data_IF_158658610556
#
_entry.id   IF_158658610556
#
_cell.length_a   1.000
_cell.length_b   1.000
_cell.length_c   1.000
_cell.angle_alpha   90.00
_cell.angle_beta   90.00
_cell.angle_gamma   90.00
#
_symmetry.space_group_name_H-M   'P 1'
#
loop_
_entity.id
_entity.type
_entity.pdbx_description
1 polymer ?
#
# COMPACT_ATOMS: atom_id res chain seq x y z
N UNK A 1 14.62 -32.23 2.72
CA UNK A 1 16.10 -31.33 2.97
C UNK A 1 16.61 -30.35 2.50
N UNK A 2 16.68 -30.70 1.45
CA UNK A 2 17.36 -29.48 0.12
C UNK A 2 17.28 -28.38 0.26
N UNK A 3 15.44 -28.47 -0.22
CA UNK A 3 14.38 -27.01 0.02
C UNK A 3 13.99 -26.61 1.68
N UNK A 4 14.28 -27.37 2.33
CA UNK A 4 13.86 -26.74 3.75
C UNK A 4 15.35 -25.87 4.16
N UNK A 5 16.41 -26.58 3.55
CA UNK A 5 17.94 -25.35 4.14
C UNK A 5 18.93 -24.65 3.07
N UNK A 6 17.62 -24.92 1.73
CA UNK A 6 17.76 -23.71 0.25
C UNK A 6 17.00 -23.24 0.07
N UNK A 7 15.45 -22.75 0.66
CA UNK A 7 14.54 -22.66 -0.29
C UNK A 7 14.47 -22.11 -1.31
N UNK A 8 15.57 -20.94 -1.67
CA UNK A 8 15.59 -20.41 -2.74
C UNK A 8 16.28 -20.97 -3.91
N UNK A 9 16.65 -22.51 -3.89
CA UNK A 9 16.90 -23.27 -4.80
C UNK A 9 16.02 -23.39 -5.76
N UNK A 10 15.99 -23.37 -7.55
CA UNK A 10 15.27 -23.77 -8.44
C UNK A 10 15.98 -24.98 -8.74
N UNK A 11 15.19 -25.77 -9.60
CA UNK A 11 15.17 -27.44 -10.62
C UNK A 11 16.94 -27.20 -11.10
N UNK A 12 17.41 -26.22 -11.07
CA UNK A 12 18.74 -26.43 -11.66
C UNK A 12 19.90 -26.41 -10.20
N UNK A 13 19.79 -25.80 -9.41
CA UNK A 13 20.56 -25.97 -8.43
C UNK A 13 20.16 -26.98 -7.57
N UNK A 14 19.12 -27.72 -7.49
CA UNK A 14 18.36 -28.71 -6.72
C UNK A 14 19.15 -29.99 -7.71
N UNK A 15 19.18 -30.06 -8.65
CA UNK A 15 19.86 -31.14 -9.77
C UNK A 15 21.52 -31.43 -9.74
N UNK A 16 21.90 -30.30 -9.47
CA UNK A 16 23.23 -29.81 -9.33
C UNK A 16 23.84 -30.67 -7.86
N UNK A 17 22.88 -29.96 -6.83
CA UNK A 17 22.92 -30.80 -5.16
C UNK A 17 22.96 -32.28 -5.14
N UNK A 18 21.66 -32.98 -5.80
CA UNK A 18 21.41 -34.09 -5.70
C UNK A 18 22.98 -34.85 -6.77
N UNK A 19 23.13 -34.19 -7.96
CA UNK A 19 24.14 -34.91 -8.29
C UNK A 19 25.59 -34.78 -7.45
N UNK A 20 25.57 -33.89 -6.74
CA UNK A 20 26.87 -34.09 -6.10
C UNK A 20 26.76 -35.05 -4.60
N UNK A 21 25.73 -35.33 -4.11
CA UNK A 21 25.24 -36.04 -3.43
C UNK A 21 25.59 -37.39 -4.06
N UNK A 22 25.67 -37.81 -5.40
CA UNK A 22 25.72 -39.48 -6.02
C UNK A 22 24.67 -39.70 -6.50
N UNK A 23 23.47 -38.88 -6.56
CA UNK A 23 22.08 -39.61 -7.46
C UNK A 23 22.30 -38.85 -8.54
N UNK A 24 21.95 -39.48 -9.98
CA UNK A 24 21.88 -39.66 -11.10
C UNK A 24 20.59 -39.65 -11.46
N UNK A 25 20.15 -37.93 -11.51
CA UNK A 25 18.91 -37.36 -11.81
C UNK A 25 19.17 -36.17 -13.18
N UNK A 26 18.02 -35.94 -13.56
CA UNK A 26 17.89 -35.15 -14.65
C UNK A 26 17.27 -34.24 -14.35
N UNK A 27 17.29 -32.65 -15.10
CA UNK A 27 16.71 -31.37 -14.75
C UNK A 27 14.70 -31.76 -14.62
N UNK A 28 14.79 -32.08 -15.46
CA UNK A 28 13.01 -32.75 -16.05
C UNK A 28 12.61 -33.52 -15.01
N UNK A 29 13.19 -34.57 -14.25
CA UNK A 29 12.79 -35.31 -13.22
C UNK A 29 12.56 -34.77 -11.85
N UNK A 30 14.00 -33.64 -11.34
CA UNK A 30 13.85 -32.74 -10.33
C UNK A 30 12.72 -31.82 -10.34
N UNK A 31 12.21 -31.31 -11.77
CA UNK A 31 11.31 -30.42 -12.05
C UNK A 31 9.61 -30.87 -11.53
N UNK A 32 9.55 -32.24 -12.20
CA UNK A 32 8.76 -33.12 -12.03
C UNK A 32 8.02 -33.39 -10.48
N UNK A 33 9.30 -33.39 -9.72
CA UNK A 33 9.67 -34.07 -8.24
C UNK A 33 9.05 -32.98 -7.37
N UNK A 34 9.50 -31.93 -7.75
CA UNK A 34 9.03 -30.47 -7.39
C UNK A 34 7.90 -30.01 -7.61
N UNK A 35 7.39 -29.95 -8.48
CA UNK A 35 5.78 -29.68 -8.45
C UNK A 35 4.60 -31.04 -7.50
N UNK A 36 5.03 -32.05 -8.13
CA UNK A 36 4.61 -33.37 -6.77
C UNK A 36 4.57 -33.07 -5.87
N UNK A 37 5.44 -32.64 -4.90
CA UNK A 37 5.19 -32.05 -3.35
C UNK A 37 5.14 -30.80 -3.67
N UNK A 38 4.75 -29.94 -3.97
CA UNK A 38 4.25 -28.28 -4.30
C UNK A 38 5.39 -28.01 -3.78
N UNK A 39 6.44 -27.72 -4.31
CA UNK A 39 7.96 -27.05 -3.82
C UNK A 39 8.14 -26.20 -5.18
N UNK A 40 8.50 -24.87 -4.54
CA UNK A 40 8.67 -23.97 -5.21
C UNK A 40 9.84 -22.75 -4.51
N UNK A 41 10.90 -22.22 -5.72
CA UNK A 41 11.73 -21.62 -5.64
C UNK A 41 11.51 -20.30 -4.52
N UNK A 42 11.70 -20.30 -3.80
CA UNK A 42 11.36 -18.91 -2.85
C UNK A 42 12.43 -17.59 -4.24
N UNK A 43 11.75 -16.92 -4.45
CA UNK A 43 12.49 -15.72 -5.34
C UNK A 43 11.61 -14.39 -5.42
N UNK A 44 11.93 -13.26 -5.61
CA UNK A 44 11.27 -12.02 -5.37
C UNK A 44 10.22 -12.06 -7.06
N UNK A 45 9.41 -12.33 -7.19
CA UNK A 45 8.30 -12.45 -8.36
C UNK A 45 8.52 -11.25 -9.02
N UNK A 46 8.70 -10.99 -10.54
CA UNK A 46 8.73 -10.11 -10.99
C UNK A 46 7.26 -9.42 -11.08
N UNK A 47 7.44 -8.08 -10.55
CA UNK A 47 6.24 -6.85 -10.68
C UNK A 47 5.23 -7.25 -11.73
N UNK A 48 4.09 -7.67 -11.41
CA UNK A 48 3.01 -8.30 -12.60
C UNK A 48 2.14 -6.75 -12.65
N UNK A 49 1.97 -6.04 -11.60
CA UNK A 49 1.08 -4.50 -11.89
C UNK A 49 2.10 -3.81 -13.35
N UNK A 50 0.87 -4.19 -14.41
CA UNK A 50 1.27 -3.22 -15.28
C UNK A 50 0.79 -1.55 -15.29
N UNK A 51 1.02 -0.76 -15.33
CA UNK A 51 0.50 0.92 -15.32
C UNK A 51 -0.62 0.67 -16.76
N UNK A 52 -1.67 0.92 -16.02
CA UNK A 52 -2.50 1.47 -17.29
C UNK A 52 -2.40 2.81 -17.68
N UNK A 53 -2.03 2.43 -18.63
CA UNK A 53 -1.51 3.99 -19.86
C UNK A 53 -2.83 4.77 -20.00
N UNK A 54 -4.33 4.65 -19.91
CA UNK A 54 -5.55 5.47 -20.17
C UNK A 54 -5.67 5.96 -18.73
N UNK A 55 -4.63 5.88 -17.45
CA UNK A 55 -4.92 6.82 -16.66
C UNK A 55 -4.25 8.06 -16.19
N UNK A 56 -5.18 8.82 -15.94
CA UNK A 56 -4.75 10.17 -15.90
C UNK A 56 -3.77 10.58 -15.03
N UNK A 57 -2.66 11.19 -15.55
CA UNK A 57 -1.78 11.68 -14.53
C UNK A 57 -1.30 13.17 -14.08
N UNK A 58 -1.67 13.61 -12.76
CA UNK A 58 -2.12 15.14 -12.88
C UNK A 58 0.22 15.27 -12.23
N UNK A 59 0.13 16.86 -13.05
CA UNK A 59 1.17 17.32 -12.38
C UNK A 59 1.64 17.58 -10.75
N UNK A 60 2.86 17.42 -10.21
CA UNK A 60 2.78 17.90 -8.83
C UNK A 60 3.43 19.29 -8.36
N UNK A 61 2.21 20.20 -7.78
CA UNK A 61 1.48 20.99 -7.77
C UNK A 61 2.57 21.36 -6.31
N UNK A 62 3.13 20.87 -5.45
CA UNK A 62 3.47 21.22 -4.28
C UNK A 62 5.28 21.91 -4.15
N UNK A 63 5.77 21.92 -5.21
CA UNK A 63 7.39 21.95 -5.46
C UNK A 63 7.16 23.58 -4.87
N UNK A 64 8.05 24.04 -4.47
CA UNK A 64 8.23 25.36 -3.87
C UNK A 64 6.59 25.84 -3.42
N UNK A 65 5.58 25.34 -2.87
CA UNK A 65 4.53 25.76 -2.34
C UNK A 65 4.87 25.94 -0.65
N UNK A 66 4.35 27.10 -0.37
CA UNK A 66 4.78 27.85 1.35
C UNK A 66 2.83 27.38 1.64
N UNK A 67 3.26 26.28 2.16
CA UNK A 67 1.82 25.91 3.02
C UNK A 67 1.94 26.04 4.48
N UNK A 68 0.90 27.16 4.69
CA UNK A 68 0.93 28.14 5.79
C UNK A 68 -0.24 28.38 6.77
N UNK A 69 -1.34 27.02 6.30
CA UNK A 69 -2.74 27.14 6.88
C UNK A 69 -3.28 25.83 6.37
N UNK A 70 -3.96 25.78 7.39
CA UNK A 70 -5.01 24.06 7.39
C UNK A 70 -5.95 24.08 6.36
N UNK A 71 -6.26 23.22 5.71
CA UNK A 71 -7.20 22.74 4.42
C UNK A 71 -6.41 23.56 3.29
N UNK A 72 -5.28 23.95 3.17
CA UNK A 72 -4.21 24.08 1.80
C UNK A 72 -4.35 23.16 1.35
N UNK A 73 -3.61 21.89 1.84
CA UNK A 73 -3.27 20.70 1.17
C UNK A 73 -3.74 19.59 1.94
N UNK A 74 -4.27 18.87 1.25
CA UNK A 74 -4.28 17.53 2.08
C UNK A 74 -3.64 16.46 0.98
N UNK A 75 -3.10 15.13 1.84
CA UNK A 75 -2.49 13.78 1.22
C UNK A 75 -3.45 12.62 1.54
N UNK A 76 -3.41 12.19 1.04
CA UNK A 76 -3.83 10.22 1.28
C UNK A 76 -2.83 9.58 0.48
N UNK A 77 -2.66 8.05 1.41
CA UNK A 77 -1.93 7.27 0.77
C UNK A 77 -2.85 5.98 1.20
N UNK A 78 -2.32 4.91 0.84
CA UNK A 78 -2.52 3.45 1.39
C UNK A 78 -1.81 2.68 1.71
N UNK A 79 -1.80 1.79 3.05
CA UNK A 79 -0.77 1.10 3.61
C UNK A 79 -1.49 -0.50 4.16
N UNK A 80 -0.71 -1.60 4.11
CA UNK A 80 -1.00 -2.59 4.68
C UNK A 80 -0.82 -2.75 5.86
N UNK A 81 -2.15 -2.98 6.66
CA UNK A 81 -1.60 -3.33 7.93
C UNK A 81 -1.87 -4.81 8.28
N UNK A 82 -0.54 -5.55 8.86
CA UNK A 82 -0.51 -7.32 9.13
C UNK A 82 -1.55 -7.68 10.28
N UNK A 83 -2.05 -8.49 10.08
CA UNK A 83 -2.88 -9.35 11.04
C UNK A 83 -2.35 -10.69 11.45
N UNK A 84 -3.15 -11.14 12.66
CA UNK A 84 -3.03 -12.51 12.70
C UNK A 84 -2.56 -13.71 11.51
N UNK A 85 -4.02 -13.67 10.48
CA UNK A 85 -3.88 -14.23 9.66
C UNK A 85 -4.05 -13.37 8.05
N UNK A 86 -3.22 -13.16 7.45
CA UNK A 86 -3.61 -11.82 6.22
C UNK A 86 -3.02 -10.43 6.51
N UNK A 87 -3.71 -9.21 5.83
CA UNK A 87 -3.73 -8.17 6.34
C UNK A 87 -4.82 -7.31 5.89
N UNK A 88 -5.51 -5.74 6.40
CA UNK A 88 -5.94 -5.04 5.77
C UNK A 88 -5.82 -4.35 5.29
N UNK A 89 -5.95 -2.99 4.66
CA UNK A 89 -6.03 -1.73 3.94
C UNK A 89 -6.37 -0.64 4.87
N UNK A 90 -5.42 0.37 5.32
CA UNK A 90 -5.74 1.30 5.70
C UNK A 90 -5.19 2.20 4.73
N UNK A 91 -6.19 3.46 4.73
CA UNK A 91 -6.38 4.86 4.00
C UNK A 91 -6.92 5.54 4.92
N UNK A 92 -5.74 6.98 4.84
CA UNK A 92 -6.28 8.24 5.93
C UNK A 92 -5.80 8.97 4.67
N UNK A 93 -6.46 10.14 5.24
CA UNK A 93 -6.13 11.75 4.39
C UNK A 93 -5.59 12.17 5.60
N UNK A 94 -5.07 13.14 5.45
CA UNK A 94 -4.08 13.86 7.07
C UNK A 94 -4.17 15.15 5.69
N UNK A 95 -4.23 16.52 6.50
CA UNK A 95 -4.45 17.99 6.74
C UNK A 95 -2.50 18.23 6.49
N UNK A 96 -1.42 18.63 5.20
CA UNK A 96 -0.58 18.86 5.42
C UNK A 96 0.01 20.01 6.12
N UNK A 97 -0.92 20.96 6.83
CA UNK A 97 0.04 21.94 7.47
C UNK A 97 -0.13 21.37 9.14
N UNK A 98 -1.45 21.02 9.80
CA UNK A 98 -1.35 20.41 10.93
C UNK A 98 -1.11 19.30 11.13
N UNK A 99 -1.16 18.57 10.59
CA UNK A 99 -0.54 17.20 10.37
C UNK A 99 -1.93 16.14 10.97
N UNK A 100 -2.79 17.15 10.96
CA UNK A 100 -3.96 16.90 11.68
C UNK A 100 -4.89 14.89 10.69
N UNK A 101 -5.03 13.77 10.94
CA UNK A 101 -5.68 13.28 10.74
C UNK A 101 -7.56 13.23 10.02
N UNK A 102 -7.59 13.89 9.45
CA UNK A 102 -9.31 14.18 8.56
C UNK A 102 -10.20 12.86 8.78
N UNK A 103 -9.89 11.61 8.02
CA UNK A 103 -10.71 11.22 7.95
C UNK A 103 -9.55 9.82 7.99
N UNK A 104 -10.08 8.23 8.40
CA UNK A 104 -9.45 7.32 8.21
C UNK A 104 -10.39 5.90 7.47
N UNK A 105 -10.23 5.05 7.11
CA UNK A 105 -10.93 4.24 6.15
C UNK A 105 -10.24 2.54 6.56
N UNK A 106 -10.66 1.50 6.99
CA UNK A 106 -9.94 0.33 7.11
C UNK A 106 -10.73 -1.21 6.41
N UNK A 107 -10.04 -1.38 5.19
CA UNK A 107 -11.14 -2.14 4.25
C UNK A 107 -10.48 -3.18 4.34
N UNK A 108 -10.98 -4.52 3.49
CA UNK A 108 -10.68 -6.20 3.96
C UNK A 108 -10.17 -6.17 1.86
N UNK A 109 -10.51 -4.87 1.20
CA UNK A 109 -10.11 -4.87 -0.50
C UNK A 109 -9.22 -3.53 -0.47
N UNK A 110 -8.79 -3.81 -1.66
CA UNK A 110 -8.21 -2.40 -2.08
C UNK A 110 -9.33 -2.07 -3.21
N UNK A 111 -10.17 -1.88 -3.39
CA UNK A 111 -10.98 -1.00 -4.18
C UNK A 111 -10.89 0.64 -3.91
N UNK A 112 -12.06 1.66 -4.91
CA UNK A 112 -11.64 2.72 -4.70
C UNK A 112 -12.21 3.38 -3.52
N UNK A 113 -13.38 2.40 -3.47
CA UNK A 113 -14.85 2.96 -2.58
C UNK A 113 -14.37 3.34 -1.09
N UNK A 114 -13.58 2.61 -0.60
CA UNK A 114 -13.30 2.87 0.66
C UNK A 114 -12.36 4.85 0.79
N UNK A 115 -11.54 4.54 -0.13
CA UNK A 115 -10.78 5.99 -0.10
C UNK A 115 -11.95 7.17 -0.79
N UNK A 116 -12.85 6.42 -1.43
CA UNK A 116 -14.03 7.61 -1.81
C UNK A 116 -14.66 8.05 -0.39
N UNK A 117 -15.08 6.95 0.06
CA UNK A 117 -16.09 7.68 1.97
C UNK A 117 -14.96 8.10 3.02
N UNK A 118 -13.77 7.77 2.78
CA UNK A 118 -12.34 8.69 3.36
C UNK A 118 -12.40 10.00 3.15
N UNK A 119 -11.81 10.45 1.52
CA UNK A 119 -12.53 11.53 1.23
C UNK A 119 -14.27 12.73 1.45
N UNK A 120 -14.98 11.83 1.40
CA UNK A 120 -16.36 12.25 1.38
C UNK A 120 -16.58 12.96 2.97
N UNK A 121 -15.82 11.93 3.79
CA UNK A 121 -16.23 12.18 4.97
C UNK A 121 -15.23 13.36 5.74
N UNK A 122 -14.08 13.37 5.34
CA UNK A 122 -13.12 14.66 5.70
C UNK A 122 -13.92 15.72 4.98
N UNK A 123 -14.18 16.45 4.02
CA UNK A 123 -15.02 17.20 3.38
C UNK A 123 -16.14 17.63 4.16
N UNK A 124 -17.19 16.73 4.52
CA UNK A 124 -18.07 16.88 5.33
C UNK A 124 -17.33 17.55 6.93
N UNK A 125 -16.76 16.82 7.44
CA UNK A 125 -16.43 17.64 8.35
C UNK A 125 -15.69 19.07 8.96
N UNK A 126 -14.83 18.79 7.64
CA UNK A 126 -13.40 19.95 7.61
C UNK A 126 -13.43 21.02 6.34
N UNK A 127 -14.31 20.91 5.46
CA UNK A 127 -14.57 21.33 4.07
C UNK A 127 -13.60 21.48 3.15
N UNK A 128 -13.23 21.72 1.85
CA UNK A 128 -12.38 21.11 0.79
C UNK A 128 -11.05 21.87 0.94
N UNK A 129 -10.02 21.21 0.01
CA UNK A 129 -8.58 21.59 0.65
C UNK A 129 -8.54 22.40 -1.26
N UNK A 130 -7.87 22.84 -0.51
CA UNK A 130 -7.40 23.88 -2.10
C UNK A 130 -6.17 22.59 -3.26
N UNK A 131 -5.66 22.15 -2.38
CA UNK A 131 -5.17 20.55 -3.13
C UNK A 131 -4.99 19.91 -2.66
N UNK A 132 -5.04 18.31 -3.20
CA UNK A 132 -5.18 17.02 -3.13
C UNK A 132 -3.93 16.14 -3.24
N UNK A 133 -2.94 15.96 -2.68
CA UNK A 133 -2.12 15.22 -3.20
C UNK A 133 -2.13 14.07 -2.99
N UNK A 134 -1.85 13.08 -4.12
CA UNK A 134 -2.00 11.93 -4.12
C UNK A 134 -0.81 10.56 -4.44
N UNK A 135 0.04 9.79 -4.50
CA UNK A 135 0.44 8.51 -5.21
C UNK A 135 -0.06 8.74 -6.86
N UNK A 136 0.19 7.92 -7.79
CA UNK A 136 -0.37 7.60 -8.73
C UNK A 136 -1.09 6.07 -8.67
N UNK A 137 -1.47 5.62 -7.29
CA UNK A 137 -2.11 4.53 -7.49
C UNK A 137 -3.07 4.36 -8.32
N UNK A 138 -3.41 2.94 -8.59
CA UNK A 138 -4.67 3.20 -8.94
C UNK A 138 -6.27 3.61 -8.64
N UNK A 139 -6.66 2.77 -7.17
CA UNK A 139 -7.47 3.85 -6.44
C UNK A 139 -7.74 5.79 -6.72
N UNK A 140 -6.33 5.76 -6.80
CA UNK A 140 -6.53 7.61 -6.97
C UNK A 140 -6.73 7.95 -8.70
N UNK A 141 -5.91 7.81 -9.03
CA UNK A 141 -5.88 7.48 -10.87
C UNK A 141 -7.21 7.29 -11.27
N UNK A 142 -7.85 6.71 -10.48
CA UNK A 142 -9.75 6.22 -10.57
C UNK A 142 -10.67 7.16 -11.53
N UNK A 143 -11.14 7.48 -12.50
CA UNK A 143 -12.01 8.20 -12.82
C UNK A 143 -12.96 8.82 -11.51
N UNK A 144 -13.71 7.41 -10.41
CA UNK A 144 -14.65 7.46 -9.82
C UNK A 144 -14.37 8.54 -8.54
N UNK A 145 -12.99 8.51 -8.28
CA UNK A 145 -12.10 9.16 -7.59
C UNK A 145 -11.51 10.53 -7.77
N UNK A 146 -11.28 10.46 -9.05
CA UNK A 146 -11.19 11.79 -9.45
C UNK A 146 -11.92 12.90 -10.03
N UNK A 147 -12.96 12.15 -10.31
CA UNK A 147 -14.81 12.87 -9.84
C UNK A 147 -14.85 13.54 -8.55
N UNK A 148 -14.73 13.02 -8.21
CA UNK A 148 -15.11 13.23 -6.49
C UNK A 148 -14.38 14.81 -5.80
N UNK A 149 -13.26 14.84 -6.52
CA UNK A 149 -12.19 16.32 -6.50
C UNK A 149 -12.92 17.18 -7.71
N UNK A 150 -12.78 16.51 -8.73
CA UNK A 150 -13.16 17.73 -10.11
C UNK A 150 -14.27 18.53 -9.50
N UNK A 151 -16.02 17.67 -9.43
CA UNK A 151 -16.81 18.54 -8.94
C UNK A 151 -16.77 19.11 -7.90
N UNK A 152 -15.51 19.07 -7.06
CA UNK A 152 -15.85 20.08 -6.14
C UNK A 152 -14.79 21.73 -6.18
N UNK A 153 -13.92 21.45 -7.34
CA UNK A 153 -13.23 22.31 -7.98
C UNK A 153 -12.10 22.13 -7.61
N UNK A 154 -11.81 20.95 -6.64
CA UNK A 154 -9.94 20.98 -5.64
C UNK A 154 -9.38 20.27 -6.93
N UNK A 155 -7.94 21.40 -6.56
CA UNK A 155 -6.82 20.92 -7.08
C UNK A 155 -5.98 19.96 -7.15
N UNK A 156 -5.81 19.29 -8.31
CA UNK A 156 -5.31 17.56 -7.96
C UNK A 156 -4.19 17.59 -8.44
N UNK A 157 -2.86 17.29 -7.39
CA UNK A 157 -1.46 17.04 -7.20
C UNK A 157 -1.02 15.60 -7.37
N UNK A 158 -0.15 15.01 -7.89
CA UNK A 158 0.29 13.28 -7.68
C UNK A 158 1.33 13.30 -7.76
N UNK A 159 2.07 12.65 -6.61
CA UNK A 159 4.15 12.43 -6.32
C UNK A 159 4.73 12.06 -7.90
N UNK A 160 5.66 13.00 -8.33
CA UNK A 160 6.53 11.96 -9.53
C UNK A 160 6.62 10.65 -8.57
N UNK A 161 6.78 9.97 -9.97
CA UNK A 161 7.16 8.59 -9.86
C UNK A 161 8.70 8.28 -9.59
N UNK A 162 8.91 7.39 -8.07
CA UNK A 162 10.13 7.67 -7.21
C UNK A 162 10.29 8.51 -6.59
N UNK A 163 9.49 9.71 -6.35
CA UNK A 163 10.10 10.54 -5.21
C UNK A 163 9.22 10.45 -4.05
N UNK A 164 9.91 9.87 -2.88
CA UNK A 164 9.05 9.43 -1.96
C UNK A 164 9.24 10.81 -0.54
N UNK A 165 10.39 11.90 -1.27
CA UNK A 165 9.85 13.11 -0.03
C UNK A 165 8.78 13.95 -0.86
N UNK A 166 8.05 13.63 -1.77
CA UNK A 166 6.57 14.31 -1.94
C UNK A 166 5.62 13.67 -1.25
N UNK A 167 5.62 12.58 -0.47
CA UNK A 167 4.67 11.76 0.53
C UNK A 167 5.51 11.64 1.91
N UNK A 168 5.99 12.63 2.03
CA UNK A 168 6.98 11.97 3.33
C UNK A 168 5.51 12.46 4.55
N UNK A 169 5.12 13.12 4.59
CA UNK A 169 4.26 13.40 5.47
C UNK A 169 3.22 11.86 5.89
N UNK A 170 3.05 11.80 5.24
CA UNK A 170 1.54 10.07 5.03
C UNK A 170 2.48 8.99 5.13
N UNK A 171 3.91 9.07 4.68
CA UNK A 171 4.61 7.93 5.59
C UNK A 171 5.37 8.02 6.84
N UNK A 172 5.24 9.18 7.56
CA UNK A 172 5.98 9.28 9.27
C UNK A 172 4.17 8.92 9.76
N UNK A 173 2.86 9.20 9.38
CA UNK A 173 1.96 8.59 9.71
C UNK A 173 2.10 7.24 9.85
N UNK A 174 2.52 6.33 8.76
CA UNK A 174 2.23 5.15 8.65
C UNK A 174 3.28 4.28 9.54
N UNK A 175 4.89 5.26 9.47
CA UNK A 175 5.62 4.87 10.48
C UNK A 175 4.95 4.66 12.21
N UNK A 176 4.26 5.75 12.50
CA UNK A 176 3.38 6.08 13.71
C UNK A 176 2.82 4.97 14.02
N UNK A 177 1.67 4.80 13.17
CA UNK A 177 0.75 3.82 13.33
C UNK A 177 1.22 2.18 13.11
N UNK A 178 1.82 2.14 12.53
CA UNK A 178 2.75 1.03 12.71
C UNK A 178 3.62 0.18 13.79
N UNK A 179 4.41 1.24 14.57
CA UNK A 179 5.29 1.14 15.51
C UNK A 179 4.70 1.45 17.09
N UNK A 180 3.66 2.08 17.40
CA UNK A 180 3.00 2.30 18.68
C UNK A 180 1.68 1.98 18.54
N UNK A 181 0.87 1.35 17.48
CA UNK A 181 -0.28 0.33 17.41
C UNK A 181 -0.13 -0.76 17.27
N UNK A 182 -0.20 -1.25 15.74
CA UNK A 182 -0.23 -2.31 14.99
C UNK A 182 0.42 -3.55 15.15
N UNK A 183 2.12 -3.10 15.39
CA UNK A 183 3.24 -4.18 16.12
C UNK A 183 3.38 -4.61 17.66
N UNK A 184 2.26 -3.67 17.94
CA UNK A 184 2.14 -4.19 19.54
C UNK A 184 0.85 -5.10 19.74
N UNK A 185 -0.05 -4.52 18.70
CA UNK A 185 -1.21 -5.76 19.11
C UNK A 185 -1.68 -7.03 18.71
N UNK A 186 -0.79 -6.66 17.43
CA UNK A 186 -1.06 -8.21 16.56
C UNK A 186 -2.78 -8.49 16.39
N UNK A 187 -3.88 -7.74 15.53
CA UNK A 187 -5.16 -8.12 15.49
C UNK A 187 -5.48 -9.25 14.81
N UNK A 188 -6.29 -9.70 16.25
CA UNK A 188 -6.80 -11.15 15.30
C UNK A 188 -7.99 -11.20 14.93
N UNK A 189 -9.08 -10.17 14.60
CA UNK A 189 -10.03 -9.84 13.77
C UNK A 189 -10.06 -8.71 13.06
N UNK A 190 -10.44 -8.08 12.12
CA UNK A 190 -10.73 -7.00 11.31
C UNK A 190 -11.83 -5.83 11.90
N UNK A 191 -12.54 -6.42 12.78
CA UNK A 191 -13.21 -6.09 13.23
C UNK A 191 -12.25 -5.26 14.90
N UNK A 192 -11.35 -5.92 15.40
CA UNK A 192 -10.64 -5.09 16.41
C UNK A 192 -9.39 -4.28 15.76
N UNK A 193 -9.10 -4.44 14.53
CA UNK A 193 -7.95 -3.52 13.97
C UNK A 193 -9.15 -2.47 13.80
N UNK A 194 -9.87 -2.45 13.21
CA UNK A 194 -11.02 -1.19 13.04
C UNK A 194 -11.14 -0.43 14.25
N UNK A 195 -11.61 -1.18 14.99
CA UNK A 195 -11.35 -0.34 16.37
C UNK A 195 -10.20 0.52 17.21
N UNK A 196 -8.77 -0.53 17.06
CA UNK A 196 -7.99 -0.51 18.06
C UNK A 196 -7.17 0.92 16.98
N UNK A 197 -7.35 1.04 15.43
CA UNK A 197 -6.51 1.86 14.44
C UNK A 197 -7.52 3.27 15.03
N UNK A 198 -8.90 2.95 14.93
CA UNK A 198 -9.37 4.32 15.15
C UNK A 198 -9.38 4.90 16.28
N UNK A 199 -9.11 3.81 17.84
CA UNK A 199 -8.88 4.21 18.88
C UNK A 199 -7.84 5.28 18.91
N UNK A 200 -6.58 5.11 18.22
CA UNK A 200 -5.15 5.41 17.94
C UNK A 200 -5.14 6.52 17.34
N UNK A 201 -6.17 6.91 15.76
CA UNK A 201 -5.78 7.74 15.34
C UNK A 201 -6.86 8.88 15.49
N UNK A 202 -7.63 8.92 16.74
CA UNK A 202 -8.68 9.82 17.24
C UNK A 202 -7.94 10.40 18.83
N UNK A 203 -6.80 9.83 19.29
CA UNK A 203 -5.96 10.48 20.03
C UNK A 203 -5.15 11.39 20.03
#
# INVERSE_FOLDING_TARGET
>A
EIHLDYPFMGSRMIRDMLQRQGHQIGRRKVRRLMRLMGIHALYPKPNTSKPNLAHRIFPYLLKNMVIDHSNQVWCTDITYIPMAKGFVYLCAIIDWHSRKVLAHRVSISMETDFCIDALQEAIVKYGCPEVFNTDQGSQFTSEAFLNELKLRNIRISMDGKGRWMDNVMIERLWRSVKHEEVYLKAYDTVKQAKQSIAEYLDF
#
